data_IF_550065609398
#
_entry.id   IF_550065609398
#
_cell.length_a   1.000
_cell.length_b   1.000
_cell.length_c   1.000
_cell.angle_alpha   90.00
_cell.angle_beta   90.00
_cell.angle_gamma   90.00
#
_symmetry.space_group_name_H-M   'P 1'
#
loop_
_entity.id
_entity.type
_entity.pdbx_description
1 polymer ?
#
# COMPACT_ATOMS: atom_id res chain seq x y z
N UNK A 1 10.57 -22.10 -11.05
CA UNK A 1 10.11 -20.55 -10.66
C UNK A 1 9.90 -19.97 -9.75
N UNK A 2 10.89 -19.05 -9.48
CA UNK A 2 11.40 -18.34 -8.03
C UNK A 2 9.83 -17.69 -8.34
N UNK A 3 9.17 -18.00 -6.47
CA UNK A 3 8.28 -17.49 -6.56
C UNK A 3 8.51 -16.43 -5.70
N UNK A 4 8.31 -15.31 -6.49
CA UNK A 4 8.22 -13.81 -5.79
C UNK A 4 7.30 -13.28 -4.85
N UNK A 5 7.89 -13.63 -3.27
CA UNK A 5 6.95 -13.29 -2.52
C UNK A 5 7.05 -12.13 -2.51
N UNK A 6 5.51 -11.44 -2.05
CA UNK A 6 6.00 -10.31 -2.03
C UNK A 6 6.46 -9.92 -0.81
N UNK A 7 7.08 -9.10 -1.06
CA UNK A 7 8.31 -8.51 0.44
C UNK A 7 7.66 -8.15 1.74
N UNK A 8 6.17 -7.80 1.93
CA UNK A 8 5.59 -7.40 2.80
C UNK A 8 4.11 -8.02 3.14
N UNK A 9 3.94 -9.00 3.75
CA UNK A 9 2.80 -8.96 4.51
C UNK A 9 1.41 -8.14 4.26
N UNK A 10 0.24 -8.05 4.10
CA UNK A 10 -1.12 -7.52 3.86
C UNK A 10 -0.81 -6.81 5.67
N UNK A 11 -0.72 -7.40 6.35
CA UNK A 11 -0.96 -6.97 7.57
C UNK A 11 -0.14 -5.65 8.47
N UNK A 12 0.98 -5.69 7.15
CA UNK A 12 2.34 -4.76 7.54
C UNK A 12 1.51 -3.71 6.73
N UNK A 13 1.23 -4.06 5.82
CA UNK A 13 0.75 -2.90 4.92
C UNK A 13 -0.36 -1.82 5.38
N UNK A 14 -1.31 -2.74 5.69
CA UNK A 14 -2.05 -2.06 6.43
C UNK A 14 -2.06 -1.31 8.10
N UNK A 15 -1.23 -2.14 8.33
CA UNK A 15 -0.72 -1.43 9.75
C UNK A 15 0.16 -0.22 9.37
N UNK A 16 1.40 -0.04 8.60
CA UNK A 16 1.56 0.79 8.17
C UNK A 16 0.81 1.98 7.53
N UNK A 17 -0.38 1.81 6.90
CA UNK A 17 -1.17 3.13 6.09
C UNK A 17 -1.73 3.40 7.54
N UNK A 18 -2.29 2.58 8.29
CA UNK A 18 -3.13 3.43 9.36
C UNK A 18 -2.09 3.79 10.03
N UNK A 19 -0.56 3.45 10.73
CA UNK A 19 0.36 4.78 10.86
C UNK A 19 0.39 6.04 10.55
N UNK A 20 0.94 5.96 9.14
CA UNK A 20 1.12 7.67 8.47
C UNK A 20 -0.36 8.07 8.88
N UNK A 21 -1.68 7.44 9.04
CA UNK A 21 -2.90 8.39 8.76
C UNK A 21 -2.83 9.07 10.22
N UNK A 22 -2.51 7.82 11.63
CA UNK A 22 -2.51 8.46 12.82
C UNK A 22 -1.31 9.80 13.08
N UNK A 23 -0.13 9.34 12.36
CA UNK A 23 1.09 10.44 12.38
C UNK A 23 0.45 11.91 11.74
N UNK A 24 -0.35 11.77 10.83
CA UNK A 24 -0.21 12.59 9.76
C UNK A 24 -0.61 14.27 10.20
N UNK A 25 -1.11 14.33 11.37
CA UNK A 25 -0.99 15.55 11.91
C UNK A 25 0.02 15.84 13.00
N UNK A 26 1.02 15.23 13.31
CA UNK A 26 1.91 15.30 13.92
C UNK A 26 3.27 16.03 13.29
N UNK A 27 3.08 15.35 11.80
CA UNK A 27 4.46 15.95 10.82
C UNK A 27 3.67 17.49 9.83
N UNK A 28 4.67 17.94 9.73
CA UNK A 28 4.17 19.14 8.77
C UNK A 28 3.46 18.81 7.44
N UNK A 29 4.08 17.82 7.01
CA UNK A 29 3.08 17.06 5.56
C UNK A 29 2.60 15.82 5.76
N UNK A 30 1.98 15.28 4.88
CA UNK A 30 1.51 13.43 4.49
C UNK A 30 2.96 13.09 4.02
N UNK A 31 3.45 13.48 3.28
CA UNK A 31 4.91 12.78 2.64
C UNK A 31 5.89 12.74 3.93
N UNK A 32 6.35 13.43 4.98
CA UNK A 32 7.09 13.70 6.06
C UNK A 32 6.66 12.48 6.60
N UNK A 33 5.31 12.51 7.57
CA UNK A 33 4.97 11.33 7.94
C UNK A 33 4.77 9.90 7.34
N UNK A 34 4.95 9.91 5.45
CA UNK A 34 5.00 8.71 5.33
C UNK A 34 6.55 8.38 4.92
N UNK A 35 7.43 9.50 5.06
CA UNK A 35 8.76 8.77 4.73
C UNK A 35 9.08 8.48 6.22
N UNK A 36 8.94 8.94 7.76
CA UNK A 36 9.25 8.77 8.94
C UNK A 36 8.93 7.40 9.32
N UNK A 37 7.50 7.02 8.55
CA UNK A 37 6.96 5.64 8.64
C UNK A 37 7.62 4.41 8.09
N UNK A 38 8.16 4.97 6.81
CA UNK A 38 8.43 3.98 5.95
C UNK A 38 10.30 3.97 6.63
N UNK A 39 11.15 4.34 7.20
CA UNK A 39 12.10 4.35 7.79
C UNK A 39 11.68 2.96 8.50
N UNK A 40 10.99 3.52 9.78
CA UNK A 40 10.50 2.20 10.70
C UNK A 40 9.57 0.95 10.21
N UNK A 41 9.33 1.15 9.07
CA UNK A 41 8.73 -0.22 8.88
C UNK A 41 9.90 -0.84 8.13
N UNK A 42 11.22 -0.21 7.35
CA UNK A 42 11.84 -0.72 6.49
C UNK A 42 11.71 -0.61 4.67
N UNK A 43 10.60 0.17 4.54
CA UNK A 43 10.58 -0.11 2.91
C UNK A 43 11.13 1.40 2.88
N UNK A 44 10.70 1.99 0.99
CA UNK A 44 10.94 3.00 0.04
C UNK A 44 9.54 3.98 0.79
N UNK A 45 9.62 5.05 1.09
CA UNK A 45 8.81 6.03 0.99
C UNK A 45 7.73 5.95 -0.55
N UNK A 46 8.30 5.63 -1.04
CA UNK A 46 7.40 5.77 -2.47
C UNK A 46 6.29 4.40 -2.73
N UNK A 47 6.77 3.41 -1.84
CA UNK A 47 5.97 2.09 -1.38
C UNK A 47 5.12 1.98 -0.84
N UNK A 48 5.13 3.12 0.40
CA UNK A 48 4.13 3.35 1.61
C UNK A 48 3.40 4.44 0.90
N UNK A 49 3.61 5.51 0.38
CA UNK A 49 2.73 6.07 -0.46
C UNK A 49 1.17 5.40 -2.03
N UNK A 50 2.50 4.66 -2.41
CA UNK A 50 1.57 4.11 -3.07
C UNK A 50 0.45 2.90 -2.78
N UNK A 51 0.77 2.16 -1.07
CA UNK A 51 -0.42 1.84 -0.25
C UNK A 51 -1.03 3.15 0.24
N UNK A 52 -0.95 3.60 0.72
CA UNK A 52 -1.74 5.01 1.31
C UNK A 52 -3.04 5.47 0.34
N UNK A 53 -2.20 5.68 -0.81
CA UNK A 53 -3.31 5.98 -1.87
C UNK A 53 -3.85 5.09 -2.34
N UNK A 54 -3.51 3.72 -2.34
CA UNK A 54 -4.26 2.32 -2.40
C UNK A 54 -5.23 2.19 -1.67
N UNK A 55 -5.13 2.70 -0.30
CA UNK A 55 -5.96 2.86 0.65
C UNK A 55 -7.30 4.02 0.59
N UNK A 56 -6.91 5.24 0.29
CA UNK A 56 -7.31 5.98 -0.40
C UNK A 56 -8.95 5.99 -1.55
N UNK A 57 -8.41 4.83 -2.61
CA UNK A 57 -9.11 4.28 -3.42
C UNK A 57 -9.94 3.52 -2.85
N UNK A 58 -9.48 2.78 -2.06
CA UNK A 58 -10.27 1.59 -1.21
C UNK A 58 -11.72 2.21 -0.66
N UNK A 59 -11.69 3.19 0.42
CA UNK A 59 -12.31 4.22 0.84
C UNK A 59 -13.03 5.02 -0.26
N UNK A 60 -13.11 5.12 -1.46
CA UNK A 60 -13.86 6.13 -2.14
C UNK A 60 -13.11 7.90 -2.29
N UNK A 61 -12.28 7.46 -1.81
CA UNK A 61 -11.61 8.93 -1.33
C UNK A 61 -11.43 9.77 -2.95
N UNK A 62 -10.53 8.60 -3.35
CA UNK A 62 -10.05 8.96 -4.65
C UNK A 62 -10.69 8.10 -6.13
N UNK A 63 -10.83 8.31 -6.76
CA UNK A 63 -11.36 7.86 -8.43
C UNK A 63 -9.92 7.12 -9.10
N UNK A 64 -10.57 6.09 -8.88
CA UNK A 64 -9.21 5.00 -9.50
C UNK A 64 -9.49 3.45 -9.36
N UNK A 65 -8.66 2.64 -9.73
CA UNK A 65 -8.71 1.05 -9.60
C UNK A 65 -8.67 0.48 -7.99
N UNK A 66 -9.58 0.12 -7.26
CA UNK A 66 -9.56 -0.36 -6.07
C UNK A 66 -8.75 -1.98 -5.89
N UNK A 67 -8.35 -1.91 -4.95
CA UNK A 67 -7.74 -2.93 -4.42
C UNK A 67 -8.02 -4.36 -4.57
N UNK A 68 -9.61 -4.42 -4.77
CA UNK A 68 -10.12 -6.07 -5.97
C UNK A 68 -9.94 -5.50 -6.94
N UNK A 69 -10.09 -4.51 -8.10
CA UNK A 69 -9.74 -4.73 -8.89
C UNK A 69 -8.28 -5.62 -9.84
N UNK A 70 -7.26 -4.67 -8.86
CA UNK A 70 -5.92 -5.52 -9.35
C UNK A 70 -6.22 -7.12 -8.52
N UNK A 71 -6.73 -7.24 -7.43
CA UNK A 71 -6.55 -8.62 -7.13
C UNK A 71 -7.30 -9.38 -7.74
N UNK A 72 -8.18 -9.10 -8.71
CA UNK A 72 -8.88 -9.65 -9.82
C UNK A 72 -8.26 -10.08 -11.29
N UNK A 73 -7.53 -8.70 -11.57
CA UNK A 73 -6.23 -9.15 -12.76
C UNK A 73 -5.65 -9.85 -11.94
N UNK A 74 -5.07 -10.11 -10.96
CA UNK A 74 -3.65 -10.90 -10.52
C UNK A 74 -4.63 -12.30 -10.64
N UNK A 75 -5.54 -12.75 -9.98
CA UNK A 75 -6.15 -13.91 -10.05
C UNK A 75 -6.20 -14.14 -11.37
N UNK A 76 -7.03 -13.48 -12.62
CA UNK A 76 -6.89 -13.69 -13.81
C UNK A 76 -5.82 -14.12 -14.57
N UNK A 77 -5.16 -13.32 -14.63
CA UNK A 77 -3.24 -13.48 -14.84
C UNK A 77 -2.69 -15.30 -14.20
N UNK A 78 -3.80 -15.52 -13.00
CA UNK A 78 -2.87 -16.65 -12.85
C UNK A 78 -3.92 -18.11 -13.57
N UNK A 79 -4.70 -17.75 -14.13
CA UNK A 79 -5.96 -18.75 -14.44
C UNK A 79 -5.64 -18.81 -15.95
N UNK A 80 -5.08 -17.63 -16.79
CA UNK A 80 -5.07 -17.70 -18.30
C UNK A 80 -3.40 -18.21 -17.88
N UNK A 81 -2.89 -19.25 -17.14
CA UNK A 81 -1.39 -19.38 -17.43
C UNK A 81 -1.31 -20.74 -16.96
N UNK A 82 -2.79 -21.69 -17.32
CA UNK A 82 -2.46 -22.75 -17.02
C UNK A 82 -2.26 -23.44 -18.75
#
# INVERSE_FOLDING_TARGET
MTKRTAPFSPEVRERAVRMVRDHEGEHGSQWSAIQSIAAKIGCSGETLRNWVRQSERDQGVRPGQTTDERERIKALEREVRE
#
